data_IF_579917241137
#
_entry.id   IF_579917241137
#
_cell.length_a   1.000
_cell.length_b   1.000
_cell.length_c   1.000
_cell.angle_alpha   90.00
_cell.angle_beta   90.00
_cell.angle_gamma   90.00
#
_symmetry.space_group_name_H-M   'P 1'
#
loop_
_entity.id
_entity.type
_entity.pdbx_description
1 polymer ?
#
# COMPACT_ATOMS: atom_id res chain seq x y z
N UNK A 1 8.70 0.18 -0.63
CA UNK A 1 9.08 0.60 0.61
C UNK A 1 9.84 1.48 0.72
N UNK A 2 10.22 2.68 1.40
CA UNK A 2 11.02 3.71 1.62
C UNK A 2 12.29 3.15 2.79
N UNK A 3 13.37 3.66 1.99
CA UNK A 3 14.35 3.31 3.17
C UNK A 3 14.51 3.82 4.65
N UNK A 4 13.64 4.44 5.12
CA UNK A 4 13.73 5.00 6.57
C UNK A 4 12.91 3.59 7.19
N UNK A 5 11.93 3.20 6.64
CA UNK A 5 11.51 1.64 7.39
C UNK A 5 12.07 0.54 7.02
N UNK A 6 13.31 0.27 6.13
CA UNK A 6 14.20 -0.41 6.42
C UNK A 6 14.95 -0.61 6.95
N UNK A 7 15.33 0.48 7.71
CA UNK A 7 16.20 0.95 9.27
C UNK A 7 15.58 0.97 10.29
N UNK A 8 14.26 0.99 10.51
CA UNK A 8 13.69 0.89 11.90
C UNK A 8 13.52 -0.28 12.13
N UNK A 9 13.01 -1.69 11.04
CA UNK A 9 12.79 -3.22 11.00
C UNK A 9 14.51 -3.68 11.40
N UNK A 10 15.49 -3.13 10.91
CA UNK A 10 16.82 -3.49 11.25
C UNK A 10 17.12 -3.01 12.76
N UNK A 11 16.63 -1.79 13.31
CA UNK A 11 17.30 -1.47 14.38
C UNK A 11 16.21 -2.37 15.56
N UNK A 12 14.79 -2.17 15.36
CA UNK A 12 13.84 -2.80 15.88
C UNK A 12 13.38 -4.02 16.06
N UNK A 13 14.74 -5.21 15.51
CA UNK A 13 14.58 -6.31 15.14
C UNK A 13 13.05 -7.06 14.99
N UNK A 14 12.64 -5.75 13.96
CA UNK A 14 11.13 -6.26 13.80
C UNK A 14 10.40 -7.49 13.11
N UNK A 15 9.73 -8.64 12.76
CA UNK A 15 9.49 -9.39 11.71
C UNK A 15 8.80 -8.42 10.76
N UNK A 16 8.32 -8.44 9.55
CA UNK A 16 7.72 -8.09 8.83
C UNK A 16 6.20 -8.18 9.02
N UNK A 17 5.41 -9.16 9.70
CA UNK A 17 4.05 -9.06 9.96
C UNK A 17 3.99 -8.25 10.77
N UNK A 18 4.59 -7.97 12.31
CA UNK A 18 4.47 -7.02 12.98
C UNK A 18 4.75 -5.52 12.47
N UNK A 19 5.93 -5.37 11.62
CA UNK A 19 6.42 -4.14 11.07
C UNK A 19 4.50 -3.88 10.29
N UNK A 20 4.36 -4.45 8.82
CA UNK A 20 3.29 -4.24 8.56
C UNK A 20 1.86 -3.91 9.36
N UNK A 21 1.66 -4.80 10.58
CA UNK A 21 0.73 -4.01 12.01
C UNK A 21 0.98 -2.38 11.93
N UNK A 22 1.92 -2.22 12.54
CA UNK A 22 2.35 -0.80 12.83
C UNK A 22 2.93 0.85 12.00
N UNK A 23 3.28 0.17 10.80
CA UNK A 23 4.09 0.87 9.66
C UNK A 23 3.06 0.99 8.73
N UNK A 24 2.95 2.10 8.17
CA UNK A 24 2.00 2.55 6.75
C UNK A 24 3.05 2.12 5.16
N UNK A 25 4.36 1.20 6.06
CA UNK A 25 5.34 0.45 4.76
C UNK A 25 5.65 1.68 3.56
N UNK A 26 4.94 2.72 3.58
CA UNK A 26 5.05 3.76 1.92
C UNK A 26 3.45 3.85 1.51
N UNK A 27 2.58 3.41 1.84
CA UNK A 27 1.37 3.58 1.52
C UNK A 27 0.47 4.29 2.81
N UNK A 28 0.11 5.70 2.28
CA UNK A 28 -0.40 6.46 3.49
C UNK A 28 -1.51 6.40 3.04
N UNK A 29 -1.92 6.12 1.93
CA UNK A 29 -3.58 6.01 1.37
C UNK A 29 -3.72 4.80 0.62
N UNK A 30 -5.46 4.09 0.43
CA UNK A 30 -5.61 3.37 -0.41
C UNK A 30 -6.83 3.47 -0.78
N UNK A 31 -6.86 3.66 -2.18
CA UNK A 31 -8.87 3.90 -2.43
C UNK A 31 -8.63 2.47 -2.93
N UNK A 32 -10.39 1.66 -3.33
CA UNK A 32 -10.73 1.06 -3.73
C UNK A 32 -11.63 1.40 -4.86
N UNK A 33 -11.38 0.77 -6.31
CA UNK A 33 -11.92 1.10 -7.48
C UNK A 33 -12.18 -0.03 -8.32
N UNK A 34 -13.31 0.01 -9.27
CA UNK A 34 -13.61 -0.72 -10.49
C UNK A 34 -12.32 -0.58 -11.04
N UNK A 35 -11.88 -1.85 -11.69
CA UNK A 35 -10.03 -1.95 -12.45
C UNK A 35 -10.35 -0.80 -13.73
N UNK A 36 -11.82 -1.03 -14.17
CA UNK A 36 -12.11 -0.39 -15.17
C UNK A 36 -11.62 1.36 -15.31
N UNK A 37 -11.58 1.93 -13.78
CA UNK A 37 -11.12 3.52 -13.60
C UNK A 37 -9.12 3.75 -13.59
N UNK A 38 -9.17 2.89 -13.80
CA UNK A 38 -7.31 3.09 -13.31
C UNK A 38 -7.23 3.55 -13.64
N UNK A 39 -7.12 3.71 -15.41
CA UNK A 39 -6.22 4.82 -16.07
C UNK A 39 -6.87 5.81 -15.92
N UNK A 40 -8.14 6.68 -15.88
CA UNK A 40 -8.57 7.44 -15.61
C UNK A 40 -8.54 8.43 -14.36
N UNK A 41 -8.35 7.37 -13.50
CA UNK A 41 -7.90 7.36 -11.62
C UNK A 41 -6.44 8.14 -11.95
N UNK A 42 -5.83 7.47 -12.34
CA UNK A 42 -4.28 7.75 -11.88
C UNK A 42 -3.80 9.38 -13.30
N UNK A 43 -4.58 9.21 -14.13
CA UNK A 43 -4.29 10.83 -14.99
C UNK A 43 -5.15 11.75 -14.23
N UNK A 44 -6.27 11.42 -13.41
CA UNK A 44 -6.46 12.91 -12.36
C UNK A 44 -5.46 12.77 -11.36
N UNK A 45 -5.15 12.07 -10.28
CA UNK A 45 -4.59 11.88 -9.25
C UNK A 45 -2.44 12.57 -9.57
N UNK A 46 -2.59 12.40 -10.85
CA UNK A 46 -1.41 13.03 -11.24
C UNK A 46 -1.32 14.61 -11.05
N UNK A 47 -2.57 14.85 -11.83
CA UNK A 47 -2.76 16.48 -11.85
C UNK A 47 -2.65 16.99 -10.23
N UNK A 48 -3.18 16.02 -9.42
CA UNK A 48 -3.32 16.91 -8.29
C UNK A 48 -2.18 16.42 -6.53
N UNK A 49 -1.34 15.48 -7.44
CA UNK A 49 -0.80 14.82 -6.42
C UNK A 49 0.71 14.57 -7.19
N UNK A 50 1.70 14.95 -6.32
CA UNK A 50 3.13 14.63 -6.57
C UNK A 50 3.46 13.20 -6.72
N UNK A 51 2.30 12.17 -5.29
CA UNK A 51 2.67 10.57 -4.94
C UNK A 51 2.53 9.99 -6.65
N UNK A 52 3.03 9.23 -6.76
CA UNK A 52 2.56 8.11 -7.65
C UNK A 52 1.75 6.99 -7.08
N UNK A 53 0.38 7.06 -7.37
CA UNK A 53 -0.63 5.92 -7.44
C UNK A 53 -0.36 4.64 -8.26
N UNK A 54 -0.02 3.06 -7.48
CA UNK A 54 0.06 2.26 -8.25
C UNK A 54 -0.88 0.97 -7.34
N UNK A 55 -1.22 0.02 -8.22
CA UNK A 55 -1.96 -1.09 -7.82
C UNK A 55 -0.82 -1.86 -6.65
N UNK A 56 -1.77 -1.90 -5.58
CA UNK A 56 -1.20 -2.69 -4.56
C UNK A 56 -1.76 -4.30 -3.86
N UNK A 57 -2.97 -4.37 -4.54
CA UNK A 57 -4.04 -5.72 -4.63
C UNK A 57 -5.10 -5.24 -5.05
N UNK A 58 -6.27 -6.47 -4.71
CA UNK A 58 -6.97 -6.54 -5.32
C UNK A 58 -8.30 -6.88 -4.32
N UNK A 59 -9.26 -6.71 -4.34
CA UNK A 59 -11.05 -7.33 -3.34
C UNK A 59 -11.30 -8.45 -4.00
N UNK A 60 -11.44 -9.18 -2.95
CA UNK A 60 -11.49 -10.57 -3.26
C UNK A 60 -12.71 -11.34 -2.41
N UNK A 61 -14.15 -12.33 -2.99
CA UNK A 61 -14.82 -12.73 -1.93
C UNK A 61 -14.49 -13.17 -1.09
N UNK A 62 -14.70 -13.05 0.60
CA UNK A 62 -14.06 -13.31 1.56
C UNK A 62 -14.84 -13.07 2.80
N UNK A 63 -14.20 -13.51 4.29
CA UNK A 63 -14.50 -13.04 5.18
C UNK A 63 -14.01 -12.03 5.87
N UNK A 64 -14.17 -10.82 5.39
CA UNK A 64 -13.36 -9.42 5.49
C UNK A 64 -11.88 -9.33 6.32
N UNK A 65 -11.23 -10.09 5.75
CA UNK A 65 -9.52 -10.76 6.25
C UNK A 65 -8.22 -9.73 5.20
N UNK A 66 -7.24 -9.19 5.82
CA UNK A 66 -6.56 -8.58 4.50
C UNK A 66 -5.53 -9.37 4.53
N UNK A 67 -5.01 -10.48 3.62
CA UNK A 67 -3.99 -10.91 3.25
C UNK A 67 -2.85 -10.40 2.54
N UNK A 68 -1.59 -9.95 3.47
CA UNK A 68 -0.21 -10.05 3.26
C UNK A 68 0.19 -10.95 1.91
N UNK A 69 0.58 -10.95 1.07
CA UNK A 69 1.44 -11.51 -0.41
C UNK A 69 2.77 -11.03 -0.08
N UNK A 70 3.67 -11.75 0.45
CA UNK A 70 5.03 -11.20 0.25
C UNK A 70 5.59 -12.18 -1.09
#
# INVERSE_FOLDING_TARGET
MPAIFKLLLKLGHLDEQSAYHTFNMGIGFVMMMNEKNWHLSQTILKKHSQFQATQIGKVINGNHNVRLIL
#
